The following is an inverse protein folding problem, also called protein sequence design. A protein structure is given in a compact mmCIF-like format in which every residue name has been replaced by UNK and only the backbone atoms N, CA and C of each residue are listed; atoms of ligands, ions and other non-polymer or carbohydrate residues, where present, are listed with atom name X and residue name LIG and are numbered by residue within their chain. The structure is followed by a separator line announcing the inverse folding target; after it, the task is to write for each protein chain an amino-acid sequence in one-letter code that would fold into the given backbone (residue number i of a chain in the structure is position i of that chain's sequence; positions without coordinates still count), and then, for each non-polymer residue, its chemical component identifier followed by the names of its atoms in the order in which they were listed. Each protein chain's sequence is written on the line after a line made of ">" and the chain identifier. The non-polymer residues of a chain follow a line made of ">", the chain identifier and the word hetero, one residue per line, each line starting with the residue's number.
data_IF_080588385028
#
_entry.id   IF_080588385028
#
_cell.length_a   1.000
_cell.length_b   1.000
_cell.length_c   1.000
_cell.angle_alpha   90.00
_cell.angle_beta   90.00
_cell.angle_gamma   90.00
#
_symmetry.space_group_name_H-M   'P 1'
#
loop_
_entity.id
_entity.type
_entity.pdbx_description
1 polymer ?
#
# COMPACT_ATOMS: atom_id res chain seq x y z
N UNK A 1 -7.23 19.15 -3.61
CA UNK A 1 -6.15 19.41 -2.59
C UNK A 1 -4.72 20.02 -4.18
N UNK A 2 -4.94 21.03 -4.35
CA UNK A 2 -4.38 21.85 -5.30
C UNK A 2 -2.89 22.32 -4.58
N UNK A 3 -2.54 22.75 -3.57
CA UNK A 3 -1.20 22.83 -3.06
C UNK A 3 -0.36 21.36 -2.68
N UNK A 4 0.29 20.93 -2.47
CA UNK A 4 1.40 19.74 -2.24
C UNK A 4 1.43 19.92 -0.18
N UNK A 5 1.10 20.70 0.48
CA UNK A 5 0.91 21.38 1.52
C UNK A 5 -0.30 20.67 2.23
N UNK A 6 -0.85 20.65 1.34
CA UNK A 6 -2.64 20.22 1.69
C UNK A 6 -2.51 18.85 2.08
N UNK A 7 -1.44 18.07 1.28
CA UNK A 7 -1.31 16.85 1.84
C UNK A 7 -0.27 16.25 2.54
N UNK A 8 0.57 17.30 3.10
CA UNK A 8 1.09 16.50 4.52
C UNK A 8 0.55 16.28 5.53
N UNK A 9 -0.95 17.07 6.24
CA UNK A 9 -1.86 16.96 7.26
C UNK A 9 -2.25 15.16 7.04
N UNK A 10 -3.34 15.09 5.69
CA UNK A 10 -3.43 13.75 5.88
C UNK A 10 -2.39 12.58 5.70
N UNK A 11 -1.77 12.38 5.13
CA UNK A 11 -0.62 11.42 5.27
C UNK A 11 -0.06 11.13 6.43
N UNK A 12 0.36 12.15 7.13
CA UNK A 12 0.94 11.98 8.51
C UNK A 12 -0.51 11.46 9.52
N UNK A 13 -1.67 11.40 9.35
CA UNK A 13 -2.65 11.45 10.21
C UNK A 13 -2.80 9.78 9.96
N UNK A 14 -2.54 9.20 8.46
CA UNK A 14 -2.81 7.95 7.77
C UNK A 14 -1.96 7.22 8.54
N UNK A 15 -0.49 7.96 8.46
CA UNK A 15 0.88 7.29 8.40
C UNK A 15 0.70 7.05 10.03
N UNK A 16 0.69 7.43 11.28
CA UNK A 16 -0.06 7.14 12.65
C UNK A 16 -0.89 6.16 13.01
N UNK A 17 -1.58 6.26 12.18
CA UNK A 17 -3.14 5.56 11.98
C UNK A 17 -2.27 3.83 11.71
N UNK A 18 -1.81 3.49 10.31
CA UNK A 18 -1.05 2.26 10.15
C UNK A 18 -0.38 1.98 11.19
N UNK A 19 0.62 2.71 11.98
CA UNK A 19 1.43 2.63 12.78
C UNK A 19 1.11 1.99 14.00
N UNK A 20 0.02 2.60 14.26
CA UNK A 20 -0.98 2.19 15.84
C UNK A 20 -1.55 0.85 15.26
N UNK A 21 -2.18 1.30 14.49
CA UNK A 21 -3.17 -0.54 13.96
C UNK A 21 -1.89 -1.67 14.24
N UNK A 22 -0.94 -1.73 13.01
CA UNK A 22 0.20 -2.90 13.35
C UNK A 22 0.96 -2.82 14.55
N UNK A 23 0.85 -1.72 15.73
CA UNK A 23 1.40 -2.09 17.04
C UNK A 23 0.24 -2.71 17.85
N UNK A 24 -1.36 -2.58 17.48
CA UNK A 24 -2.04 -3.13 18.78
C UNK A 24 -2.30 -4.14 17.63
N UNK A 25 -2.41 -4.33 16.49
CA UNK A 25 -2.39 -5.83 16.38
C UNK A 25 -1.59 -6.79 16.32
N UNK A 26 -0.18 -6.25 16.76
CA UNK A 26 0.87 -7.06 17.56
C UNK A 26 0.89 -7.71 18.99
N UNK A 27 0.46 -6.37 19.83
CA UNK A 27 0.13 -5.80 21.23
C UNK A 27 -0.72 -7.37 21.54
N UNK A 28 -2.05 -6.72 20.92
CA UNK A 28 -2.90 -7.92 20.83
C UNK A 28 -3.27 -9.26 20.88
N UNK A 29 -1.78 -9.80 20.10
CA UNK A 29 -1.32 -11.25 19.80
C UNK A 29 -0.31 -11.62 20.64
N UNK A 30 -0.95 -11.38 22.22
CA UNK A 30 -0.20 -12.15 23.16
C UNK A 30 -0.79 -14.12 22.70
N UNK A 31 0.24 -14.74 23.42
CA UNK A 31 -0.32 -16.13 22.40
C UNK A 31 -1.76 -16.85 23.22
N UNK A 32 -2.74 -16.12 24.16
CA UNK A 32 -3.56 -16.48 24.48
C UNK A 32 -4.66 -16.05 23.79
N UNK A 33 -5.02 -14.80 23.10
CA UNK A 33 -5.80 -14.14 22.10
C UNK A 33 -5.57 -14.18 20.87
N UNK A 34 -7.00 -14.29 20.03
CA UNK A 34 -6.75 -14.17 18.58
C UNK A 34 -5.87 -13.79 17.56
N UNK A 35 -5.15 -14.80 17.22
CA UNK A 35 -3.46 -14.38 17.03
C UNK A 35 -4.00 -13.22 15.41
N UNK A 36 -3.88 -12.25 15.12
CA UNK A 36 -4.16 -11.60 13.84
C UNK A 36 -3.32 -12.33 12.88
N UNK A 37 -4.64 -12.19 11.71
CA UNK A 37 -3.70 -12.67 10.30
C UNK A 37 -2.80 -11.99 9.97
N UNK A 38 -1.79 -13.41 9.26
CA UNK A 38 -0.15 -13.28 9.12
C UNK A 38 -0.34 -12.17 7.73
N UNK A 39 -1.38 -11.90 6.53
CA UNK A 39 -1.54 -11.55 5.54
C UNK A 39 -2.20 -10.22 6.35
N UNK A 40 -2.81 -9.38 7.54
CA UNK A 40 -3.21 -8.06 7.90
C UNK A 40 -2.35 -7.67 8.23
N UNK A 41 -0.74 -8.39 8.94
CA UNK A 41 0.30 -7.72 9.55
C UNK A 41 1.27 -7.35 8.57
N UNK A 42 1.41 -8.08 7.38
CA UNK A 42 2.06 -7.98 6.11
C UNK A 42 1.09 -6.26 5.70
N UNK A 43 0.23 -6.50 5.83
CA UNK A 43 -0.87 -5.19 4.78
C UNK A 43 -0.36 -4.08 5.86
N UNK A 44 -0.71 -3.84 6.85
CA UNK A 44 -0.37 -2.98 7.70
C UNK A 44 0.78 -2.05 7.85
N UNK A 45 1.77 -3.28 8.09
CA UNK A 45 3.42 -3.13 7.87
C UNK A 45 3.90 -2.45 6.53
N UNK A 46 3.41 -2.88 5.63
CA UNK A 46 3.80 -2.92 3.99
C UNK A 46 2.80 -0.94 4.02
N UNK A 47 1.99 -1.03 3.95
CA UNK A 47 1.12 0.58 3.93
C UNK A 47 1.88 1.57 5.14
N UNK A 48 2.40 1.47 6.14
CA UNK A 48 3.16 1.98 6.81
C UNK A 48 4.38 2.49 6.13
N UNK A 49 4.96 1.50 5.72
CA UNK A 49 6.49 2.08 5.31
C UNK A 49 6.17 2.46 3.65
N UNK A 50 5.02 2.12 2.73
CA UNK A 50 4.60 2.68 1.59
C UNK A 50 4.11 4.28 1.93
N UNK A 51 3.54 4.86 2.57
CA UNK A 51 3.36 5.94 2.61
C UNK A 51 4.41 6.61 3.86
N UNK A 52 5.23 6.39 4.25
CA UNK A 52 6.84 7.11 4.70
C UNK A 52 7.48 6.99 3.10
N UNK A 53 7.40 6.56 2.56
CA UNK A 53 8.43 6.53 0.93
C UNK A 53 7.46 7.70 0.16
N UNK A 54 6.37 7.48 0.19
CA UNK A 54 5.34 8.12 -0.49
C UNK A 54 5.12 9.48 -0.05
N UNK A 55 5.68 10.04 1.38
CA UNK A 55 5.75 11.14 2.04
C UNK A 55 6.96 11.79 1.78
N UNK A 56 7.95 11.23 1.87
CA UNK A 56 9.60 11.59 1.66
C UNK A 56 9.37 11.90 0.00
N UNK A 57 8.84 10.89 -1.00
CA UNK A 57 9.24 11.58 -2.42
C UNK A 57 8.33 12.61 -3.07
N UNK A 58 6.83 12.71 -2.01
CA UNK A 58 6.12 13.55 -2.22
C UNK A 58 6.40 15.15 -1.85
N UNK A 59 7.57 14.86 -1.22
CA UNK A 59 8.32 16.05 -0.73
C UNK A 59 9.17 16.92 -2.27
N UNK A 60 9.65 15.95 -2.88
CA UNK A 60 10.38 16.45 -4.04
C UNK A 60 9.44 16.22 -5.63
N UNK A 61 8.92 15.37 -5.60
CA UNK A 61 8.09 15.00 -6.86
C UNK A 61 6.24 14.94 -6.74
N UNK A 62 5.60 15.09 -7.46
CA UNK A 62 4.16 14.92 -7.03
C UNK A 62 3.57 13.90 -7.99
N UNK A 63 3.81 12.60 -7.00
CA UNK A 63 3.60 11.46 -7.07
C UNK A 63 1.77 10.70 -6.89
N UNK A 64 1.31 10.26 -7.24
CA UNK A 64 -0.25 10.23 -7.74
C UNK A 64 -0.48 9.08 -6.20
N UNK A 65 -1.24 9.57 -5.47
CA UNK A 65 -1.24 9.11 -3.94
C UNK A 65 -2.44 7.65 -3.89
N UNK A 66 -3.16 8.01 -5.09
CA UNK A 66 -4.28 6.95 -5.73
C UNK A 66 -3.31 5.62 -6.58
N UNK A 67 -2.48 5.78 -7.38
CA UNK A 67 -1.88 5.04 -7.71
C UNK A 67 -1.23 3.97 -7.02
N UNK A 68 -0.62 4.64 -5.86
CA UNK A 68 0.47 4.00 -4.59
C UNK A 68 -0.54 3.43 -3.47
N UNK A 69 -1.64 3.50 -3.03
CA UNK A 69 -2.48 2.87 -2.57
C UNK A 69 -3.35 1.39 -3.97
N UNK A 70 -2.95 1.74 -5.11
CA UNK A 70 -3.58 0.81 -5.59
C UNK A 70 -2.79 0.43 -5.70
N UNK A 71 -1.18 0.24 -6.31
CA UNK A 71 -0.53 -0.40 -6.29
C UNK A 71 -0.06 -1.21 -4.58
N UNK A 72 0.01 -0.69 -3.57
CA UNK A 72 -0.37 -1.53 -2.33
C UNK A 72 -1.16 -2.40 -2.32
N UNK A 73 -2.20 -2.14 -2.82
CA UNK A 73 -3.79 -3.25 -2.85
C UNK A 73 -2.69 -4.47 -3.61
N UNK A 74 -2.32 -4.06 -4.92
CA UNK A 74 -1.78 -5.08 -5.90
C UNK A 74 -0.83 -5.88 -5.16
N UNK A 75 0.17 -5.35 -4.27
CA UNK A 75 1.17 -5.76 -3.45
C UNK A 75 0.76 -6.98 -2.62
N UNK A 76 -0.14 -6.63 -1.92
CA UNK A 76 -1.01 -7.62 -0.94
C UNK A 76 -1.58 -8.82 -1.68
N UNK A 77 -2.06 -8.53 -2.90
CA UNK A 77 -2.40 -9.60 -3.52
C UNK A 77 -1.62 -10.73 -4.02
N UNK A 78 -0.19 -9.91 -4.60
CA UNK A 78 0.71 -10.73 -5.00
C UNK A 78 1.11 -11.81 -3.82
N UNK A 79 1.17 -11.19 -2.28
CA UNK A 79 1.45 -11.69 -1.26
C UNK A 79 0.77 -13.00 -1.09
N UNK A 80 -0.77 -12.85 -1.12
CA UNK A 80 -1.72 -13.93 -1.17
C UNK A 80 -1.76 -15.03 -2.00
N UNK A 81 -0.98 -14.62 -3.23
CA UNK A 81 -1.27 -15.96 -4.33
C UNK A 81 -0.16 -16.27 -3.37
N UNK A 82 1.53 -16.09 -3.01
CA UNK A 82 2.54 -16.66 -2.49
C UNK A 82 2.46 -17.62 -1.49
N UNK A 83 1.65 -17.11 -0.68
CA UNK A 83 0.95 -17.95 0.57
C UNK A 83 0.04 -18.30 0.93
N UNK A 84 -0.80 -18.12 0.43
CA UNK A 84 -2.35 -18.93 0.30
C UNK A 84 -1.82 -20.30 -0.54
N UNK A 85 -2.85 -21.42 -0.13
CA UNK A 85 -3.08 -22.72 -0.56
C UNK A 85 -4.35 -22.43 -1.86
N UNK A 86 -5.10 -21.67 -1.74
CA UNK A 86 -6.09 -21.76 -2.35
C UNK A 86 -5.55 -20.41 -3.87
N UNK A 87 -6.12 -20.88 -4.83
CA UNK A 87 -5.42 -20.06 -6.28
C UNK A 87 -6.38 -18.31 -6.12
N UNK A 88 -5.42 -17.62 -5.73
CA UNK A 88 -5.45 -16.40 -5.64
C UNK A 88 -5.50 -15.72 -7.04
N UNK A 89 -5.10 -16.45 -7.92
CA UNK A 89 -5.02 -16.16 -9.15
C UNK A 89 -6.55 -15.28 -10.10
N UNK A 90 -7.41 -15.24 -9.98
CA UNK A 90 -8.67 -14.82 -10.24
C UNK A 90 -8.64 -13.53 -9.45
N UNK A 91 -9.03 -13.79 -8.23
CA UNK A 91 -8.59 -12.30 -7.20
C UNK A 91 -7.64 -11.49 -7.89
N UNK A 92 -6.09 -11.65 -8.40
CA UNK A 92 -5.34 -10.78 -8.75
C UNK A 92 -5.35 -10.34 -10.01
N UNK A 93 -5.98 -10.84 -10.78
CA UNK A 93 -6.62 -10.32 -12.57
C UNK A 93 -7.73 -8.96 -12.29
N UNK A 94 -8.35 -9.68 -11.24
CA UNK A 94 -9.64 -8.84 -10.75
C UNK A 94 -9.02 -7.48 -10.26
N UNK A 95 -7.90 -7.27 -9.18
CA UNK A 95 -7.08 -6.43 -8.67
C UNK A 95 -6.15 -5.65 -9.95
N UNK A 96 -5.81 -6.55 -10.85
CA UNK A 96 -4.90 -5.67 -12.14
C UNK A 96 -5.63 -4.84 -12.75
N UNK A 97 -7.24 -5.36 -13.28
CA UNK A 97 -8.05 -4.56 -13.90
C UNK A 97 -8.69 -3.20 -13.25
N UNK A 98 -8.89 -3.28 -11.56
CA UNK A 98 -9.20 -2.28 -10.98
C UNK A 98 -7.99 -1.24 -11.00
N UNK A 99 -6.89 -2.29 -10.67
CA UNK A 99 -5.96 -0.86 -10.53
C UNK A 99 -5.87 -0.42 -11.97
N UNK A 100 -5.49 -0.79 -13.46
CA UNK A 100 -5.66 -0.66 -14.73
C UNK A 100 -6.58 0.94 -14.59
N UNK A 101 -7.79 0.86 -14.10
CA UNK A 101 -8.77 1.84 -14.65
C UNK A 101 -8.37 2.70 -13.53
N UNK A 102 -7.83 3.05 -12.15
CA UNK A 102 -7.32 3.31 -11.43
C UNK A 102 -6.05 4.60 -12.08
N UNK A 103 -5.30 3.94 -12.78
CA UNK A 103 -4.37 4.53 -13.47
C UNK A 103 -4.90 5.56 -14.79
N UNK A 104 -5.63 4.60 -15.32
CA UNK A 104 -5.93 5.62 -16.83
C UNK A 104 -7.25 6.44 -16.47
N UNK A 105 -8.03 6.26 -14.99
CA UNK A 105 -8.59 8.10 -14.87
C UNK A 105 -8.00 8.78 -14.27
N UNK A 106 -6.43 8.54 -13.82
CA UNK A 106 -5.58 9.56 -12.80
C UNK A 106 -4.93 10.44 -14.73
N UNK A 107 -4.81 9.30 -15.72
CA UNK A 107 -3.90 9.70 -16.60
C UNK A 107 -5.53 10.59 -17.33
N UNK A 108 -6.38 10.27 -17.55
CA UNK A 108 -7.32 11.39 -18.21
C UNK A 108 -7.85 12.58 -17.40
N UNK A 109 -8.02 12.71 -16.01
CA UNK A 109 -7.90 13.97 -15.55
C UNK A 109 -6.95 14.75 -15.14
N UNK A 110 -5.58 14.33 -16.23
CA UNK A 110 -4.24 15.66 -16.52
C UNK A 110 -3.91 15.74 -15.44
N UNK A 111 -4.19 15.27 -14.62
CA UNK A 111 -3.38 15.87 -12.96
C UNK A 111 -1.96 15.32 -12.99
N UNK A 112 -1.73 14.15 -13.13
CA UNK A 112 -0.38 13.69 -13.21
C UNK A 112 0.30 13.09 -14.59
N UNK A 113 1.77 12.72 -14.84
CA UNK A 113 2.17 12.34 -15.88
C UNK A 113 2.40 10.90 -15.53
N UNK A 114 2.20 10.06 -16.94
CA UNK A 114 2.54 8.80 -16.68
C UNK A 114 3.76 8.09 -15.94
N UNK A 115 5.11 8.87 -15.98
CA UNK A 115 5.94 8.38 -14.82
C UNK A 115 5.29 8.48 -13.41
N UNK A 116 4.65 9.68 -13.08
CA UNK A 116 4.17 9.63 -11.35
C UNK A 116 3.01 8.19 -10.98
N UNK A 117 2.65 8.06 -12.13
CA UNK A 117 1.14 7.25 -12.15
C UNK A 117 2.29 5.96 -11.71
N UNK A 118 3.01 5.42 -12.56
CA UNK A 118 3.87 3.93 -12.29
C UNK A 118 5.01 4.32 -11.78
N UNK A 119 5.04 5.40 -10.92
CA UNK A 119 6.39 4.92 -9.98
C UNK A 119 5.17 4.86 -8.43
N UNK A 120 3.86 5.74 -8.48
CA UNK A 120 3.14 5.45 -7.49
C UNK A 120 3.28 3.72 -6.99
N UNK A 121 2.54 3.27 -8.15
CA UNK A 121 2.49 1.86 -8.49
C UNK A 121 3.88 0.69 -7.68
N UNK A 122 4.55 1.03 -8.29
CA UNK A 122 6.05 0.48 -7.77
C UNK A 122 5.96 0.79 -6.65
N UNK A 123 6.13 2.05 -6.08
CA UNK A 123 6.30 2.25 -4.38
C UNK A 123 5.30 1.39 -3.59
N UNK A 124 4.10 1.37 -4.07
CA UNK A 124 3.36 0.41 -3.04
C UNK A 124 3.12 -1.04 -3.39
N UNK A 125 3.48 -1.52 -4.50
CA UNK A 125 3.81 -2.81 -4.67
C UNK A 125 5.12 -3.27 -4.06
N UNK A 126 6.75 -2.24 -4.03
CA UNK A 126 7.48 -3.08 -3.22
C UNK A 126 7.65 -2.49 -1.40
N UNK A 127 6.78 -1.24 -0.99
CA UNK A 127 6.59 -1.67 0.21
C UNK A 127 5.70 -2.99 0.86
N UNK A 128 4.84 -3.51 0.21
CA UNK A 128 4.31 -4.39 0.56
C UNK A 128 5.03 -5.79 0.25
N UNK A 129 5.61 -6.39 -0.84
CA UNK A 129 6.77 -7.18 -0.40
C UNK A 129 7.73 -7.13 0.60
N UNK A 130 8.13 -5.87 0.84
CA UNK A 130 8.83 -5.61 1.65
C UNK A 130 8.82 -5.97 2.92
N UNK A 131 7.61 -5.89 3.16
CA UNK A 131 7.21 -6.09 5.05
C UNK A 131 6.90 -7.31 4.78
N UNK A 132 6.20 -7.96 3.20
CA UNK A 132 6.39 -9.47 3.41
C UNK A 132 7.54 -10.18 4.23
N UNK A 133 8.94 -10.08 3.33
CA UNK A 133 10.26 -10.33 3.52
C UNK A 133 10.81 -9.89 5.01
N UNK A 134 10.34 -9.11 5.35
CA UNK A 134 10.69 -8.45 6.84
C UNK A 134 9.81 -9.59 7.65
N UNK A 135 8.84 -9.85 7.84
CA UNK A 135 8.12 -10.22 9.09
C UNK A 135 8.37 -11.88 8.62
N UNK A 136 8.83 -12.65 7.46
CA UNK A 136 9.03 -13.98 7.29
C UNK A 136 10.79 -14.37 7.49
N UNK A 137 11.38 -13.30 7.53
CA UNK A 137 13.08 -13.54 8.02
C UNK A 137 12.79 -12.88 9.16
#
# INVERSE_FOLDING_TARGET
>A
MHDPKDRIIPLIGIMIMYFWIYHVANSISDPKDVPAPFILKVMLLGNFWGIILLFIINIFFKLSMHTSAAGGFLGVMIVLLLTNPVNMMLPLFVSLIVCGIIGTARLLLGAHKPAEVWWGYAIGILAQLAAYVYITW
#
